data_IF_444630411284
#
_entry.id   IF_444630411284
#
_cell.length_a   1.000
_cell.length_b   1.000
_cell.length_c   1.000
_cell.angle_alpha   90.00
_cell.angle_beta   90.00
_cell.angle_gamma   90.00
#
_symmetry.space_group_name_H-M   'P 1'
#
loop_
_entity.id
_entity.type
_entity.pdbx_description
1 polymer ?
#
# COMPACT_ATOMS: atom_id res chain seq x y z
N UNK A 1 -5.35 3.70 18.57
CA UNK A 1 -6.11 3.85 17.24
C UNK A 1 -5.30 2.88 16.18
N UNK A 2 -5.53 2.13 16.15
CA UNK A 2 -4.53 1.05 15.35
C UNK A 2 -4.10 1.34 13.92
N UNK A 3 -4.83 1.92 12.90
CA UNK A 3 -4.65 2.75 11.61
C UNK A 3 -3.44 3.42 11.44
N UNK A 4 -3.71 4.73 12.67
CA UNK A 4 -2.55 5.44 12.75
C UNK A 4 -1.32 4.70 13.10
N UNK A 5 -0.75 3.34 13.71
CA UNK A 5 -0.19 2.90 14.33
C UNK A 5 0.63 2.34 12.73
N UNK A 6 -0.22 1.69 12.08
CA UNK A 6 0.07 1.40 10.66
C UNK A 6 0.75 2.12 9.81
N UNK A 7 0.31 3.39 9.88
CA UNK A 7 0.44 4.30 9.01
C UNK A 7 1.95 4.97 9.32
N UNK A 8 2.21 5.22 10.66
CA UNK A 8 3.58 5.22 10.82
C UNK A 8 4.57 3.93 10.46
N UNK A 9 4.08 2.57 10.71
CA UNK A 9 4.93 1.61 10.16
C UNK A 9 4.96 0.97 8.34
N UNK A 10 4.21 1.78 7.94
CA UNK A 10 3.91 1.64 6.60
C UNK A 10 5.17 1.55 5.87
N UNK A 11 5.43 0.53 4.95
CA UNK A 11 6.37 0.78 4.02
C UNK A 11 6.14 1.66 2.62
N UNK A 12 7.53 1.84 2.38
CA UNK A 12 7.45 2.45 0.93
C UNK A 12 6.72 1.94 -0.14
N UNK A 13 6.49 2.49 -1.41
CA UNK A 13 6.42 1.58 -2.79
C UNK A 13 7.57 1.30 -3.33
N UNK A 14 7.76 0.33 -4.04
CA UNK A 14 9.63 0.62 -4.45
C UNK A 14 10.00 1.73 -5.03
N UNK A 15 9.17 2.36 -5.71
CA UNK A 15 9.48 3.65 -6.53
C UNK A 15 9.69 4.81 -5.74
N UNK A 16 9.30 5.00 -4.31
CA UNK A 16 9.31 6.23 -3.62
C UNK A 16 10.67 5.56 -2.14
N UNK A 17 11.09 6.47 -2.23
CA UNK A 17 12.47 6.91 -1.21
C UNK A 17 12.19 7.75 -0.09
N UNK A 18 12.64 7.63 0.90
CA UNK A 18 12.87 8.82 2.24
C UNK A 18 14.02 9.66 2.19
N UNK A 19 13.75 10.51 2.31
CA UNK A 19 14.66 11.68 2.20
C UNK A 19 14.53 13.17 3.42
N UNK A 20 15.91 13.35 3.49
CA UNK A 20 15.84 14.84 4.41
C UNK A 20 16.18 16.09 3.61
N UNK A 21 15.80 16.58 4.04
CA UNK A 21 15.85 18.70 3.52
C UNK A 21 16.99 18.85 4.60
N UNK A 22 17.82 20.00 4.21
CA UNK A 22 18.33 20.73 5.13
C UNK A 22 17.77 21.21 6.43
N UNK A 23 16.91 21.16 7.03
CA UNK A 23 15.94 21.55 8.40
C UNK A 23 15.77 20.28 8.78
N UNK A 24 16.28 19.08 8.23
CA UNK A 24 15.98 17.43 8.77
C UNK A 24 14.82 17.15 9.15
N UNK A 25 14.01 17.82 7.78
CA UNK A 25 12.25 17.44 7.56
C UNK A 25 12.35 16.26 7.08
N UNK A 26 11.47 15.39 7.07
CA UNK A 26 11.47 14.04 6.26
C UNK A 26 10.13 14.22 4.62
N UNK A 27 10.63 13.95 3.55
CA UNK A 27 9.89 13.86 2.40
C UNK A 27 10.39 12.93 1.64
N UNK A 28 9.45 12.31 0.23
CA UNK A 28 9.06 11.01 -0.34
C UNK A 28 9.25 11.52 -1.68
N UNK A 29 10.47 10.80 -2.16
CA UNK A 29 10.76 11.08 -3.55
C UNK A 29 10.48 9.75 -4.51
N UNK A 30 10.14 10.21 -5.29
CA UNK A 30 9.56 9.49 -6.18
C UNK A 30 10.45 9.35 -7.71
N UNK A 31 11.36 8.03 -7.57
CA UNK A 31 12.05 8.17 -8.84
C UNK A 31 11.71 7.61 -10.02
N UNK A 32 11.01 7.21 -10.39
CA UNK A 32 9.97 7.32 -11.74
C UNK A 32 9.37 8.23 -11.64
N UNK A 33 8.88 9.24 -11.50
CA UNK A 33 8.01 10.10 -11.91
C UNK A 33 8.99 11.68 -11.54
N UNK A 34 9.85 11.28 -10.99
CA UNK A 34 11.01 12.22 -10.47
C UNK A 34 10.14 13.57 -9.30
N UNK A 35 9.20 12.88 -8.88
CA UNK A 35 8.03 14.28 -7.89
C UNK A 35 8.37 13.81 -6.74
N UNK A 36 8.55 14.97 -6.03
CA UNK A 36 8.58 14.88 -4.32
C UNK A 36 7.52 15.55 -3.86
N UNK A 37 7.35 14.84 -2.35
CA UNK A 37 6.21 14.95 -1.89
C UNK A 37 6.67 15.02 0.13
N UNK A 38 5.59 16.03 0.73
CA UNK A 38 5.91 15.68 1.93
C UNK A 38 4.76 15.09 2.78
N UNK A 39 3.94 14.40 2.35
CA UNK A 39 3.20 13.30 2.53
C UNK A 39 3.29 11.91 1.86
N UNK A 40 3.58 10.81 3.03
CA UNK A 40 3.55 9.61 2.55
C UNK A 40 3.19 8.90 1.46
N UNK A 41 3.24 8.13 0.18
CA UNK A 41 3.02 7.76 -0.55
C UNK A 41 1.80 6.94 -0.10
N UNK A 42 1.31 6.22 0.62
CA UNK A 42 -0.15 5.72 1.19
C UNK A 42 -0.52 6.62 2.22
N UNK A 43 -0.62 7.52 2.43
CA UNK A 43 -1.31 7.62 3.49
C UNK A 43 -2.81 8.29 3.37
N UNK A 44 -2.95 8.49 2.03
CA UNK A 44 -4.72 8.26 1.34
C UNK A 44 -5.46 7.31 1.36
N UNK A 45 -4.68 5.92 1.47
CA UNK A 45 -4.99 4.71 1.88
C UNK A 45 -5.47 4.54 2.81
N UNK A 46 -4.76 5.04 4.27
CA UNK A 46 -4.87 5.09 5.50
C UNK A 46 -6.25 6.06 6.14
N UNK A 47 -6.08 6.95 5.45
CA UNK A 47 -7.55 8.57 5.68
C UNK A 47 -8.35 7.31 5.13
N UNK A 48 -8.82 7.40 3.97
CA UNK A 48 -9.85 6.29 3.04
C UNK A 48 -10.16 5.24 4.29
N UNK A 49 -9.42 3.82 4.40
CA UNK A 49 -10.00 2.60 5.37
C UNK A 49 -10.14 3.63 6.81
N UNK A 50 -9.74 4.57 7.77
CA UNK A 50 -10.18 5.22 8.70
C UNK A 50 -11.64 6.00 8.04
N UNK A 51 -11.49 6.61 7.56
CA UNK A 51 -13.04 7.21 7.16
C UNK A 51 -13.96 6.25 7.07
N UNK A 52 -13.71 4.73 6.37
CA UNK A 52 -14.81 3.45 6.07
C UNK A 52 -15.06 3.34 7.25
N UNK A 53 -14.01 3.00 8.57
CA UNK A 53 -14.58 2.56 9.62
C UNK A 53 -15.42 3.61 10.67
N UNK A 54 -15.10 4.60 10.14
CA UNK A 54 -15.80 5.55 11.37
C UNK A 54 -17.20 5.79 10.60
N UNK A 55 -17.21 5.39 9.26
CA UNK A 55 -18.88 5.87 8.50
C UNK A 55 -19.77 4.81 9.01
N UNK A 56 -19.24 3.45 9.07
CA UNK A 56 -19.49 2.00 9.50
C UNK A 56 -20.20 2.28 10.86
N UNK A 57 -19.50 2.73 11.64
CA UNK A 57 -19.50 3.15 12.99
C UNK A 57 -20.41 4.06 13.85
N UNK A 58 -20.86 4.74 13.02
CA UNK A 58 -21.35 6.00 13.39
C UNK A 58 -23.23 5.43 13.09
N UNK A 59 -23.63 4.97 12.61
CA UNK A 59 -24.58 4.22 12.54
C UNK A 59 -25.75 5.16 12.39
N UNK A 60 -25.23 5.78 11.08
CA UNK A 60 -26.11 7.30 10.73
C UNK A 60 -27.07 6.52 9.39
N UNK A 61 -26.72 4.94 9.12
CA UNK A 61 -27.12 4.68 7.79
C UNK A 61 -28.05 3.42 7.92
N UNK A 62 -29.22 3.06 6.79
CA UNK A 62 -30.44 2.49 6.98
C UNK A 62 -29.29 1.01 7.15
N UNK A 63 -30.43 0.04 7.24
CA UNK A 63 -29.53 -1.52 7.14
C UNK A 63 -29.71 -1.98 5.52
N UNK A 64 -30.12 -1.09 4.98
CA UNK A 64 -30.29 -1.28 3.51
C UNK A 64 -29.00 -1.01 2.90
N UNK A 65 -28.98 0.46 3.07
CA UNK A 65 -27.37 0.94 2.89
C UNK A 65 -26.65 0.61 3.52
N UNK A 66 -26.31 0.11 4.97
CA UNK A 66 -25.01 -0.67 5.34
C UNK A 66 -25.06 -2.07 5.07
N UNK A 67 -25.95 -2.86 4.77
CA UNK A 67 -25.74 -3.97 3.83
C UNK A 67 -24.77 -3.41 2.15
N UNK A 68 -25.53 -2.98 1.78
CA UNK A 68 -25.00 -2.17 0.16
C UNK A 68 -23.38 -2.07 0.50
N UNK A 69 -23.01 -1.09 1.56
CA UNK A 69 -21.84 -0.45 1.34
C UNK A 69 -20.57 -1.66 2.41
N UNK A 70 -21.31 -2.27 2.86
CA UNK A 70 -20.81 -4.09 3.28
C UNK A 70 -19.87 -4.91 2.12
N UNK A 71 -21.42 -5.05 1.17
CA UNK A 71 -20.45 -5.82 0.02
C UNK A 71 -19.98 -5.04 -0.97
N UNK A 72 -19.98 -3.31 -1.08
CA UNK A 72 -18.82 -2.84 -1.67
C UNK A 72 -17.70 -2.82 -1.32
N UNK A 73 -17.33 -2.96 -0.45
CA UNK A 73 -15.87 -3.51 1.35
C UNK A 73 -15.59 -4.71 0.56
N UNK A 74 -16.40 -5.51 0.92
CA UNK A 74 -16.00 -6.73 0.18
C UNK A 74 -15.11 -7.34 -0.80
N UNK A 75 -15.87 -7.00 -2.09
CA UNK A 75 -15.72 -6.72 -3.17
C UNK A 75 -14.45 -6.07 -3.63
N UNK A 76 -14.04 -5.44 -2.96
CA UNK A 76 -12.98 -4.39 -2.88
C UNK A 76 -11.61 -4.95 -2.18
N UNK A 77 -12.34 -5.84 -1.16
CA UNK A 77 -11.27 -6.25 -0.64
C UNK A 77 -11.07 -7.60 -1.20
N UNK A 78 -11.49 -8.77 -1.76
CA UNK A 78 -11.69 -9.86 -2.95
C UNK A 78 -10.50 -9.54 -4.34
N UNK A 79 -11.09 -7.99 -5.03
CA UNK A 79 -10.17 -7.56 -5.88
C UNK A 79 -8.70 -6.90 -5.42
N UNK A 80 -8.45 -6.66 -4.59
CA UNK A 80 -7.17 -6.02 -4.42
C UNK A 80 -6.46 -7.58 -3.44
N UNK A 81 -7.63 -8.29 -2.98
CA UNK A 81 -6.58 -10.01 -2.73
C UNK A 81 -6.36 -10.29 -4.08
N UNK A 82 -6.55 -10.22 -5.09
CA UNK A 82 -6.68 -10.59 -6.43
C UNK A 82 -5.57 -9.86 -6.99
N UNK A 83 -5.41 -8.89 -6.92
CA UNK A 83 -4.35 -8.06 -7.63
C UNK A 83 -3.28 -7.98 -6.85
N UNK A 84 -3.35 -8.39 -5.27
CA UNK A 84 -1.60 -8.38 -4.73
C UNK A 84 -0.99 -9.52 -4.98
N UNK A 85 -2.16 -11.05 -4.72
CA UNK A 85 -1.75 -12.31 -5.20
C UNK A 85 -1.08 -12.39 -6.45
N UNK A 86 -1.54 -11.52 -7.65
CA UNK A 86 -1.19 -11.89 -8.98
C UNK A 86 0.59 -11.18 -8.87
N UNK A 87 0.74 -9.49 -8.33
CA UNK A 87 1.48 -9.00 -8.26
C UNK A 87 2.67 -9.80 -7.62
N UNK A 88 2.34 -10.11 -6.25
CA UNK A 88 3.51 -11.38 -5.19
C UNK A 88 3.63 -11.82 -5.94
N UNK A 89 2.73 -12.57 -6.69
CA UNK A 89 3.68 -14.11 -7.75
C UNK A 89 4.06 -13.81 -8.89
N UNK A 90 4.57 -12.44 -9.65
CA UNK A 90 5.16 -12.22 -10.79
C UNK A 90 6.32 -11.64 -10.30
N UNK A 91 6.42 -11.43 -9.20
CA UNK A 91 8.08 -10.99 -8.49
C UNK A 91 9.06 -12.37 -8.09
N UNK A 92 10.21 -12.58 -8.31
CA UNK A 92 10.75 -13.14 -8.01
C UNK A 92 12.31 -12.80 -7.50
N UNK A 93 12.58 -13.41 -6.33
CA UNK A 93 14.07 -12.81 -5.88
C UNK A 93 15.75 -13.76 -6.73
N UNK A 94 16.51 -13.12 -7.08
CA UNK A 94 17.61 -13.19 -7.26
C UNK A 94 18.51 -12.34 -6.86
N UNK A 95 19.88 -12.88 -7.21
CA UNK A 95 21.28 -12.63 -6.55
C UNK A 95 21.95 -12.44 -7.74
N UNK A 96 22.66 -10.82 -8.06
CA UNK A 96 23.79 -10.84 -9.19
C UNK A 96 25.25 -11.70 -8.62
N UNK A 97 26.13 -11.52 -10.26
CA UNK A 97 27.72 -11.86 -9.36
C UNK A 97 28.65 -11.77 -8.02
N UNK A 98 27.64 -10.30 -7.73
CA UNK A 98 28.13 -9.79 -6.63
C UNK A 98 27.36 -10.07 -5.09
N UNK A 99 26.90 -11.07 -5.33
CA UNK A 99 26.38 -11.16 -4.34
C UNK A 99 24.65 -9.62 -3.30
N UNK A 100 24.22 -8.97 -4.70
CA UNK A 100 23.37 -8.17 -4.26
C UNK A 100 21.72 -8.97 -4.33
N UNK A 101 20.82 -8.61 -4.56
CA UNK A 101 19.99 -8.66 -4.22
C UNK A 101 19.07 -8.07 -5.15
N UNK A 102 18.34 -8.73 -6.38
CA UNK A 102 17.09 -7.86 -6.78
C UNK A 102 16.08 -8.61 -7.44
N UNK A 103 15.05 -8.17 -7.47
CA UNK A 103 13.88 -8.51 -7.76
C UNK A 103 13.20 -8.61 -9.40
N UNK A 104 13.00 -9.79 -9.79
CA UNK A 104 12.57 -10.16 -11.26
C UNK A 104 10.75 -10.08 -11.65
N UNK A 105 10.22 -9.09 -12.46
CA UNK A 105 9.13 -9.47 -12.93
C UNK A 105 9.16 -10.06 -14.20
N UNK A 106 8.63 -11.50 -13.91
CA UNK A 106 8.40 -12.08 -14.85
C UNK A 106 7.33 -11.69 -15.93
N UNK A 107 6.39 -11.10 -16.12
CA UNK A 107 5.28 -10.45 -16.53
C UNK A 107 5.49 -9.50 -16.98
N UNK A 108 6.49 -8.28 -16.57
CA UNK A 108 6.69 -7.26 -17.20
C UNK A 108 7.82 -7.10 -17.57
N UNK A 109 8.60 -8.54 -17.18
CA UNK A 109 10.23 -8.71 -17.78
C UNK A 109 11.40 -7.54 -17.43
N UNK A 110 11.24 -7.36 -15.86
CA UNK A 110 11.46 -5.96 -15.65
C UNK A 110 12.86 -6.30 -14.37
N UNK A 111 13.63 -5.84 -14.00
CA UNK A 111 14.42 -5.87 -12.68
C UNK A 111 14.20 -4.83 -12.05
N UNK A 112 13.91 -4.84 -10.80
CA UNK A 112 14.34 -3.49 -9.64
C UNK A 112 14.95 -4.05 -8.34
N UNK A 113 15.66 -3.28 -7.83
CA UNK A 113 16.70 -3.44 -6.52
C UNK A 113 15.66 -3.30 -5.08
N UNK A 114 14.98 -2.44 -5.40
CA UNK A 114 13.92 -2.57 -4.20
C UNK A 114 12.57 -3.45 -3.71
N UNK A 115 12.35 -4.03 -3.21
CA UNK A 115 11.39 -5.65 -3.02
C UNK A 115 10.33 -4.67 -3.41
N UNK A 116 9.27 -4.82 -4.81
CA UNK A 116 7.84 -3.88 -4.63
C UNK A 116 6.68 -4.82 -3.71
N UNK A 117 6.72 -6.17 -3.67
CA UNK A 117 5.87 -6.34 -2.29
C UNK A 117 5.29 -5.94 -1.65
N UNK A 118 6.37 -5.49 -0.49
CA UNK A 118 5.48 -5.14 0.94
C UNK A 118 4.70 -3.53 1.11
N UNK A 119 4.82 -2.85 -0.25
CA UNK A 119 3.67 -1.86 0.04
C UNK A 119 2.62 -2.38 -0.53
N UNK A 120 2.17 -3.43 -1.25
CA UNK A 120 1.04 -4.08 -1.50
C UNK A 120 0.75 -5.04 -0.42
N UNK A 121 1.41 -6.10 -0.12
CA UNK A 121 0.98 -6.53 1.37
C UNK A 121 0.28 -5.87 2.53
N UNK A 122 0.84 -4.50 2.54
CA UNK A 122 0.32 -3.66 3.19
C UNK A 122 -1.30 -3.17 3.15
N UNK A 123 -1.43 -2.51 1.63
CA UNK A 123 -2.60 -2.52 1.17
C UNK A 123 -3.36 -3.38 1.52
N UNK A 124 -3.40 -5.02 1.41
CA UNK A 124 -4.20 -5.84 1.28
C UNK A 124 -4.54 -6.15 2.91
N UNK A 125 -3.59 -6.42 3.91
CA UNK A 125 -3.76 -6.54 4.71
C UNK A 125 -4.40 -4.75 5.57
N UNK A 126 -4.33 -3.97 5.47
CA UNK A 126 -4.99 -2.81 5.80
C UNK A 126 -6.84 -2.90 5.45
N UNK A 127 -6.94 -3.50 4.36
CA UNK A 127 -8.44 -3.99 3.89
C UNK A 127 -8.96 -5.23 4.44
N UNK A 128 -7.93 -5.80 4.45
CA UNK A 128 -8.48 -7.39 5.46
C UNK A 128 -9.14 -6.61 6.74
N UNK A 129 -8.02 -6.31 7.68
CA UNK A 129 -8.62 -5.87 8.97
C UNK A 129 -9.53 -4.98 9.12
N UNK A 130 -10.01 -4.13 8.25
CA UNK A 130 -10.87 -3.13 7.96
C UNK A 130 -12.59 -3.74 7.76
N UNK A 131 -12.77 -4.45 7.26
CA UNK A 131 -13.45 -5.20 7.20
C UNK A 131 -13.98 -6.15 8.47
#
# INVERSE_FOLDING_TARGET
>A
MWIADEALNAPLPSEWTEHHDSADRVFYYNVQTHASSWTHPLEQLHRDTYKSIVSFRSGDLSKEEQVSQLEKLRRKCEDAEKDAHKELQAWTEHQDDQGQTFYYNRELQRSVWTDPRPARCHTLYLQMKAL
#
